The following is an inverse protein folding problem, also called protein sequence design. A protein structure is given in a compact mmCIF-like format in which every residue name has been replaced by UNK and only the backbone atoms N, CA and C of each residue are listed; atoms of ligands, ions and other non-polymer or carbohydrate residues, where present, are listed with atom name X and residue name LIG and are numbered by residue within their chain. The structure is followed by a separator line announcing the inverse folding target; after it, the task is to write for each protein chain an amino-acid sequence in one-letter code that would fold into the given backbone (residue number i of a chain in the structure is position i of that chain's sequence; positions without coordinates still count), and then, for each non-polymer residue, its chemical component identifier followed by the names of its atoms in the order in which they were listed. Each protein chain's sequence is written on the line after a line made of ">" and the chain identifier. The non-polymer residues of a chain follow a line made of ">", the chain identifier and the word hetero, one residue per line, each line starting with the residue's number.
data_IF_179007714379
#
_entry.id   IF_179007714379
#
_cell.length_a   1.000
_cell.length_b   1.000
_cell.length_c   1.000
_cell.angle_alpha   90.00
_cell.angle_beta   90.00
_cell.angle_gamma   90.00
#
_symmetry.space_group_name_H-M   'P 1'
#
loop_
_entity.id
_entity.type
_entity.pdbx_description
1 polymer ?
#
# COMPACT_ATOMS: atom_id res chain seq x y z
N UNK A 1 9.32 27.49 -10.86
CA UNK A 1 8.05 26.62 -10.14
C UNK A 1 8.95 25.08 -10.29
N UNK A 2 9.01 24.40 -8.90
CA UNK A 2 9.73 23.54 -8.55
C UNK A 2 9.22 23.05 -6.94
N UNK A 3 8.22 23.54 -6.57
CA UNK A 3 7.62 24.00 -5.01
C UNK A 3 6.78 22.36 -5.21
N UNK A 4 5.83 22.46 -6.37
CA UNK A 4 4.75 20.97 -6.34
C UNK A 4 5.04 19.67 -5.95
N UNK A 5 6.22 19.51 -6.72
CA UNK A 5 6.44 17.75 -6.46
C UNK A 5 7.15 17.39 -5.32
N UNK A 6 7.55 18.34 -4.13
CA UNK A 6 7.92 17.96 -3.11
C UNK A 6 6.61 17.58 -2.16
N UNK A 7 6.23 18.92 -2.66
CA UNK A 7 4.62 19.51 -1.68
C UNK A 7 3.43 17.67 -2.17
N UNK A 8 3.91 17.34 -2.88
CA UNK A 8 2.99 15.92 -3.07
C UNK A 8 3.55 14.92 -2.34
N UNK A 9 4.74 14.69 -2.23
CA UNK A 9 5.47 13.48 -1.64
C UNK A 9 4.99 13.49 -0.29
N UNK A 10 4.97 14.97 0.39
CA UNK A 10 4.79 15.29 1.77
C UNK A 10 3.73 15.03 2.37
N UNK A 11 2.79 15.24 1.18
CA UNK A 11 0.62 14.51 1.69
C UNK A 11 0.67 13.52 1.16
N UNK A 12 1.25 12.93 0.06
CA UNK A 12 1.53 11.02 0.19
C UNK A 12 1.88 10.28 1.73
N UNK A 13 2.80 10.79 2.38
CA UNK A 13 3.38 10.45 3.96
C UNK A 13 2.66 10.72 4.43
N UNK A 14 1.73 12.17 4.58
CA UNK A 14 1.01 12.46 5.59
C UNK A 14 -0.15 11.11 5.91
N UNK A 15 -0.50 11.08 4.36
CA UNK A 15 -1.97 10.55 4.29
C UNK A 15 -1.37 8.65 4.11
N UNK A 16 -0.53 8.58 4.80
CA UNK A 16 0.43 6.75 4.73
C UNK A 16 0.58 6.69 6.43
N UNK A 17 0.43 8.18 6.85
CA UNK A 17 1.01 7.66 8.31
C UNK A 17 -0.12 8.02 9.15
N UNK A 18 -0.93 9.87 9.06
CA UNK A 18 -1.55 9.95 9.37
C UNK A 18 -3.42 9.33 9.55
N UNK A 19 -3.18 8.69 8.13
CA UNK A 19 -4.82 8.75 7.74
C UNK A 19 -5.19 7.42 8.12
N UNK A 20 -5.92 6.80 9.52
CA UNK A 20 -6.44 5.72 9.48
C UNK A 20 -7.37 5.07 8.09
N UNK A 21 -8.31 5.98 7.71
CA UNK A 21 -8.82 5.51 6.40
C UNK A 21 -8.19 4.54 5.55
N UNK A 22 -6.92 4.74 5.25
CA UNK A 22 -6.09 3.99 4.21
C UNK A 22 -6.14 2.52 5.31
N UNK A 23 -5.50 1.90 6.50
CA UNK A 23 -5.14 1.26 6.99
C UNK A 23 -6.64 0.09 7.16
N UNK A 24 -7.93 1.13 7.40
CA UNK A 24 -8.95 0.57 7.65
C UNK A 24 -9.80 0.33 6.04
N UNK A 25 -9.14 0.34 5.11
CA UNK A 25 -9.75 0.35 3.92
C UNK A 25 -9.23 -1.20 3.23
N UNK A 26 -7.81 -1.59 3.25
CA UNK A 26 -6.94 -2.52 3.19
C UNK A 26 -7.46 -3.43 4.64
N UNK A 27 -7.57 -3.60 5.70
CA UNK A 27 -8.03 -4.28 6.15
C UNK A 27 -9.59 -4.50 5.97
N UNK A 28 -10.53 -3.83 5.36
CA UNK A 28 -11.96 -4.14 5.21
C UNK A 28 -11.20 -5.00 4.00
N UNK A 29 -10.79 -4.46 2.86
CA UNK A 29 -10.61 -5.59 1.70
C UNK A 29 -9.60 -7.02 2.22
N UNK A 30 -9.06 -6.92 2.65
CA UNK A 30 -8.25 -7.62 3.25
C UNK A 30 -9.19 -8.61 3.91
N UNK A 31 -9.95 -8.26 4.70
CA UNK A 31 -11.19 -9.07 5.61
C UNK A 31 -12.11 -9.77 4.15
N UNK A 32 -12.54 -9.18 3.42
CA UNK A 32 -13.22 -9.77 2.48
C UNK A 32 -12.58 -10.99 1.57
N UNK A 33 -11.53 -10.60 1.13
CA UNK A 33 -10.93 -11.56 0.44
C UNK A 33 -10.08 -12.75 1.19
N UNK A 34 -10.10 -12.43 2.55
CA UNK A 34 -9.10 -13.66 3.55
C UNK A 34 -10.20 -14.91 3.26
N UNK A 35 -10.94 -15.07 2.97
CA UNK A 35 -11.45 -15.90 2.40
C UNK A 35 -10.87 -17.29 1.14
N UNK A 36 -10.04 -16.44 0.64
CA UNK A 36 -8.72 -17.23 -0.30
C UNK A 36 -7.72 -17.97 0.31
N UNK A 37 -7.70 -17.13 1.28
CA UNK A 37 -6.76 -17.72 2.72
C UNK A 37 -6.46 -18.83 3.14
N UNK A 38 -6.17 -19.70 3.19
CA UNK A 38 -6.27 -21.11 3.99
C UNK A 38 -5.61 -20.63 4.94
N UNK A 39 -5.39 -21.04 6.24
CA UNK A 39 -5.15 -20.67 7.79
C UNK A 39 -4.68 -22.03 7.93
N UNK A 40 -4.13 -23.03 7.28
CA UNK A 40 -3.77 -24.29 7.42
C UNK A 40 -2.52 -24.85 6.28
N UNK A 41 -2.67 -24.15 5.56
CA UNK A 41 -1.75 -24.08 4.47
C UNK A 41 -0.82 -23.80 4.11
N UNK A 42 0.39 -24.17 4.33
CA UNK A 42 1.59 -23.30 4.06
C UNK A 42 1.99 -23.08 2.67
N UNK A 43 1.02 -23.68 1.68
CA UNK A 43 1.08 -24.20 0.39
C UNK A 43 0.80 -22.62 -0.54
N UNK A 44 1.79 -21.93 -0.79
CA UNK A 44 1.99 -20.30 -1.93
C UNK A 44 1.04 -21.05 -2.61
N UNK A 45 -0.14 -20.46 -3.43
CA UNK A 45 -0.93 -20.80 -4.21
C UNK A 45 -0.88 -19.39 -5.02
N UNK A 46 -0.81 -19.92 -6.40
CA UNK A 46 -1.22 -18.88 -7.38
C UNK A 46 -2.54 -18.12 -7.33
N UNK A 47 -3.13 -18.65 -6.87
CA UNK A 47 -4.18 -17.54 -6.47
C UNK A 47 -3.78 -16.54 -5.34
N UNK A 48 -3.15 -16.44 -4.44
CA UNK A 48 -1.71 -15.05 -3.60
C UNK A 48 -1.59 -14.42 -4.73
N UNK A 49 -0.75 -15.06 -5.53
CA UNK A 49 -0.14 -14.34 -6.86
C UNK A 49 -0.96 -13.00 -7.40
N UNK A 50 -2.30 -13.39 -7.40
CA UNK A 50 -3.34 -13.12 -8.41
C UNK A 50 -4.23 -11.68 -7.58
N UNK A 51 -4.53 -12.18 -6.14
CA UNK A 51 -4.92 -11.75 -5.16
C UNK A 51 -4.37 -10.14 -4.65
N UNK A 52 -2.84 -10.66 -4.58
CA UNK A 52 -1.28 -9.30 -4.60
C UNK A 52 -1.55 -8.62 -5.57
N UNK A 53 -1.66 -9.09 -7.38
CA UNK A 53 -1.47 -8.18 -8.13
C UNK A 53 -3.23 -7.40 -7.97
N UNK A 54 -3.88 -8.18 -7.29
CA UNK A 54 -5.48 -7.12 -7.22
C UNK A 54 -5.60 -6.04 -5.78
N UNK A 55 -4.47 -6.55 -5.33
CA UNK A 55 -4.53 -5.75 -4.54
C UNK A 55 -3.15 -4.27 -4.54
N UNK A 56 -2.03 -4.51 -5.47
CA UNK A 56 -1.16 -3.80 -6.14
C UNK A 56 -2.09 -2.69 -6.95
N UNK A 57 -3.20 -3.57 -7.87
CA UNK A 57 -4.18 -2.27 -8.43
C UNK A 57 -4.98 -1.63 -7.53
N UNK A 58 -5.22 -2.15 -6.67
CA UNK A 58 -6.45 -1.11 -5.66
C UNK A 58 -5.35 -0.04 -4.87
N UNK A 59 -4.28 -0.34 -4.42
CA UNK A 59 -3.26 0.49 -3.87
C UNK A 59 -2.90 1.62 -4.75
N UNK A 60 -2.74 0.97 -5.84
CA UNK A 60 -2.30 2.35 -7.20
C UNK A 60 -3.29 3.06 -7.65
N UNK A 61 -4.67 2.73 -7.91
CA UNK A 61 -5.73 3.51 -8.41
C UNK A 61 -6.48 4.49 -6.72
N UNK A 62 -5.95 4.05 -5.69
CA UNK A 62 -6.56 4.42 -4.53
C UNK A 62 -5.12 5.94 -4.54
N UNK A 63 -3.80 5.46 -4.30
CA UNK A 63 -2.69 6.55 -4.99
C UNK A 63 -3.15 7.49 -6.50
N UNK A 64 -3.76 6.89 -6.97
CA UNK A 64 -3.91 7.72 -8.25
C UNK A 64 -5.13 8.85 -7.86
N UNK A 65 -5.95 8.27 -7.20
CA UNK A 65 -7.41 9.53 -7.04
C UNK A 65 -6.78 10.12 -5.79
N UNK A 66 -5.79 9.82 -5.20
CA UNK A 66 -5.02 10.31 -3.99
C UNK A 66 -4.25 11.81 -4.65
N UNK A 67 -3.22 11.51 -5.57
CA UNK A 67 -2.22 12.66 -6.17
C UNK A 67 -3.47 13.18 -7.20
N UNK A 68 -4.43 12.89 -7.88
CA UNK A 68 -5.17 13.80 -8.60
C UNK A 68 -6.23 14.78 -8.23
N UNK A 69 -6.77 13.95 -6.72
CA UNK A 69 -7.08 15.17 -5.91
C UNK A 69 -6.32 16.08 -5.18
N UNK A 70 -5.59 15.89 -5.17
CA UNK A 70 -4.10 16.90 -4.55
C UNK A 70 -3.72 18.09 -6.16
N UNK A 71 -4.41 17.46 -7.05
CA UNK A 71 -3.73 18.63 -8.04
C UNK A 71 -2.88 18.08 -9.19
N UNK A 72 -2.24 16.29 -9.03
CA UNK A 72 -0.68 15.78 -9.71
C UNK A 72 -2.10 14.78 -10.56
N UNK A 73 -0.69 14.49 -11.15
CA UNK A 73 -1.05 13.35 -11.88
C UNK A 73 0.35 12.00 -11.18
N UNK A 74 -0.24 10.36 -10.86
CA UNK A 74 0.52 9.68 -11.13
C UNK A 74 2.10 9.82 -11.54
N UNK A 75 1.96 10.13 -12.59
CA UNK A 75 3.23 10.35 -13.69
C UNK A 75 4.29 10.86 -13.03
N UNK A 76 3.77 12.44 -12.32
CA UNK A 76 4.85 13.31 -11.52
C UNK A 76 4.98 13.27 -10.26
N UNK A 77 4.17 12.12 -9.59
CA UNK A 77 4.67 12.15 -8.59
C UNK A 77 5.83 10.63 -8.49
N UNK A 78 5.34 9.76 -9.32
CA UNK A 78 6.49 8.81 -9.78
C UNK A 78 8.18 9.62 -10.00
N UNK A 79 7.87 10.68 -11.05
CA UNK A 79 8.87 10.89 -11.29
C UNK A 79 9.55 11.90 -10.15
N UNK A 80 8.74 12.75 -9.55
CA UNK A 80 9.01 13.80 -8.10
C UNK A 80 9.99 12.55 -7.37
N UNK A 81 9.35 11.46 -6.56
CA UNK A 81 9.99 10.35 -5.85
C UNK A 81 11.14 9.59 -6.15
N UNK A 82 11.17 9.54 -7.41
CA UNK A 82 12.33 8.82 -8.37
C UNK A 82 13.40 10.01 -8.05
N UNK A 83 13.31 11.02 -8.80
CA UNK A 83 14.17 12.43 -8.63
C UNK A 83 14.44 12.66 -7.03
N UNK A 84 14.15 12.40 -6.11
CA UNK A 84 14.24 12.52 -4.48
C UNK A 84 15.01 11.26 -4.23
N UNK A 85 14.51 10.36 -4.41
CA UNK A 85 15.79 9.13 -4.42
C UNK A 85 16.87 9.14 -4.90
N UNK A 86 17.09 9.51 -6.22
CA UNK A 86 18.32 9.95 -7.13
C UNK A 86 18.56 10.73 -5.66
N UNK A 87 18.40 11.99 -5.79
CA UNK A 87 19.36 13.25 -5.00
C UNK A 87 19.39 12.56 -4.31
N UNK A 88 18.74 12.52 -2.85
CA UNK A 88 18.75 11.90 -1.34
C UNK A 88 19.12 10.32 -1.53
N UNK A 89 19.57 9.26 -2.00
CA UNK A 89 19.31 8.14 -1.82
C UNK A 89 19.10 7.40 -0.04
N UNK A 90 20.21 8.05 1.11
CA UNK A 90 19.96 7.63 1.73
C UNK A 90 18.74 8.68 3.22
N UNK A 91 17.90 9.67 2.26
CA UNK A 91 16.93 10.23 2.47
C UNK A 91 15.73 9.74 2.95
N UNK A 92 15.02 10.51 3.65
CA UNK A 92 13.71 10.35 4.60
C UNK A 92 12.41 9.86 3.07
N UNK A 93 12.72 10.25 1.75
CA UNK A 93 11.98 10.06 1.02
C UNK A 93 12.33 8.27 0.53
N UNK A 94 13.90 8.09 0.23
CA UNK A 94 14.03 6.66 -0.15
C UNK A 94 13.65 5.95 1.19
N UNK A 95 13.81 6.31 2.14
CA UNK A 95 12.96 5.51 4.09
C UNK A 95 11.74 5.05 2.87
N UNK A 96 10.96 6.43 3.47
CA UNK A 96 9.47 5.96 2.90
C UNK A 96 8.74 5.09 1.71
N UNK A 97 9.60 5.12 0.72
CA UNK A 97 9.37 4.63 -0.58
C UNK A 97 9.43 2.86 -0.01
N UNK A 98 10.40 3.08 0.54
CA UNK A 98 11.22 1.22 1.39
C UNK A 98 9.84 0.61 1.93
N UNK A 99 9.28 1.56 2.96
CA UNK A 99 8.73 1.20 3.75
C UNK A 99 7.01 1.08 2.96
N UNK A 100 6.76 2.00 1.99
CA UNK A 100 5.73 1.46 0.75
C UNK A 100 5.64 0.60 0.64
N UNK A 101 7.06 0.15 -0.32
CA UNK A 101 7.58 -0.87 -0.97
C UNK A 101 6.93 -2.03 -0.14
N UNK A 102 7.58 -2.39 1.23
CA UNK A 102 7.50 -3.58 2.09
C UNK A 102 5.43 -3.16 2.39
N UNK A 103 5.32 -2.57 3.13
CA UNK A 103 3.90 -2.19 3.46
C UNK A 103 2.80 -3.23 2.00
N UNK A 104 3.42 -3.34 0.61
CA UNK A 104 2.67 -3.97 -0.38
C UNK A 104 3.82 -4.99 -0.69
N UNK A 105 4.09 -5.17 -0.47
CA UNK A 105 5.30 -6.53 -0.55
C UNK A 105 3.89 -7.46 -0.15
N UNK A 106 4.47 -9.06 -1.07
CA UNK A 106 4.16 -9.80 -0.41
C UNK A 106 4.12 -10.67 0.57
N UNK A 107 4.93 -10.75 1.13
CA UNK A 107 4.94 -10.79 2.76
C UNK A 107 4.05 -10.05 3.58
N UNK A 108 4.21 -9.04 3.91
CA UNK A 108 3.36 -8.04 4.54
C UNK A 108 2.08 -7.95 4.16
N UNK A 109 1.60 -7.99 2.78
CA UNK A 109 0.35 -8.33 2.66
C UNK A 109 -0.56 -9.97 3.24
N UNK A 110 0.48 -10.76 3.04
CA UNK A 110 -0.03 -12.27 3.34
C UNK A 110 -0.40 -12.09 4.92
N UNK A 111 1.06 -11.43 5.51
CA UNK A 111 0.50 -11.28 6.93
C UNK A 111 -0.45 -10.59 7.41
N UNK A 112 -0.89 -9.34 6.76
CA UNK A 112 -2.30 -8.87 7.01
C UNK A 112 -3.62 -9.56 6.96
N UNK A 113 -3.28 -10.52 5.31
CA UNK A 113 -4.56 -10.93 5.23
C UNK A 113 -4.47 -12.45 6.09
N UNK A 114 -3.21 -13.05 6.23
CA UNK A 114 -3.60 -13.87 7.98
C UNK A 114 -4.11 -13.54 8.96
N UNK A 115 -4.01 -12.33 9.63
CA UNK A 115 -4.36 -11.92 10.67
C UNK A 115 -6.11 -11.26 10.31
N UNK A 116 -6.28 -10.89 9.16
CA UNK A 116 -7.66 -10.41 9.18
C UNK A 116 -8.23 -11.87 8.55
N UNK A 117 -8.26 -12.68 8.63
CA UNK A 117 -8.68 -14.14 8.45
C UNK A 117 -8.75 -14.92 9.92
N UNK A 118 -7.80 -14.36 10.79
CA UNK A 118 -8.03 -14.62 12.27
C UNK A 118 -8.83 -14.07 12.95
N UNK A 119 -8.83 -12.82 12.51
CA UNK A 119 -10.03 -11.79 13.44
C UNK A 119 -11.42 -12.22 13.03
N UNK A 120 -11.31 -12.40 11.71
CA UNK A 120 -13.04 -13.05 11.14
C UNK A 120 -12.98 -14.48 11.61
N UNK A 121 -12.22 -15.37 12.02
CA UNK A 121 -12.71 -16.54 12.63
C UNK A 121 -12.93 -16.33 13.96
N UNK A 122 -12.21 -15.43 14.70
CA UNK A 122 -12.35 -15.47 16.19
C UNK A 122 -13.60 -14.59 16.70
N UNK A 123 -14.57 -13.68 15.71
CA UNK A 123 -15.56 -13.03 15.56
C UNK A 123 -16.82 -14.74 15.72
N UNK A 124 -16.60 -15.68 14.87
CA UNK A 124 -17.18 -16.66 14.91
C UNK A 124 -17.39 -17.59 15.44
N UNK A 125 -16.54 -16.99 16.70
CA UNK A 125 -16.66 -18.68 17.35
C UNK A 125 -16.83 -18.48 19.25
#
# INVERSE_FOLDING_TARGET
>A
MADDAAGIVDRVKAYFYEDDTFEETFLAWAKEHSDVISKDEEEMKLEYTALHESFLAFFEERMEKFIADAGSTPSEFYKAIKKAVLDDPSGEDNSFIQIVLAAVEFSTFMQMMREARAMADAEKK
#
